data_IF_755505871173
#
_entry.id   IF_755505871173
#
_cell.length_a   1.000
_cell.length_b   1.000
_cell.length_c   1.000
_cell.angle_alpha   90.00
_cell.angle_beta   90.00
_cell.angle_gamma   90.00
#
_symmetry.space_group_name_H-M   'P 1'
#
loop_
_entity.id
_entity.type
_entity.pdbx_description
1 polymer ?
#
# COMPACT_ATOMS: atom_id res chain seq x y z
N UNK A 1 -0.77 31.77 -1.00
CA UNK A 1 0.49 31.42 -1.44
C UNK A 1 -0.46 29.88 -1.41
N UNK A 2 -0.30 29.15 -2.61
CA UNK A 2 -0.97 28.21 -2.89
C UNK A 2 0.37 26.85 -2.48
N UNK A 3 0.36 25.95 -1.32
CA UNK A 3 1.68 24.76 -1.38
C UNK A 3 1.32 24.33 -2.48
N UNK A 4 2.74 24.30 -2.68
CA UNK A 4 3.29 23.87 -4.44
C UNK A 4 2.76 22.01 -4.44
N UNK A 5 3.03 21.34 -3.23
CA UNK A 5 3.29 20.34 -2.94
C UNK A 5 1.62 19.69 -2.38
N UNK A 6 0.49 20.40 -2.79
CA UNK A 6 -0.48 19.67 -1.65
C UNK A 6 -1.40 18.57 -2.43
N UNK A 7 -1.44 18.28 -3.54
CA UNK A 7 -1.48 17.35 -3.86
C UNK A 7 -0.71 16.03 -3.78
N UNK A 8 0.57 16.24 -3.77
CA UNK A 8 1.52 14.99 -3.11
C UNK A 8 0.97 15.00 -1.47
N UNK A 9 0.26 15.46 -0.33
CA UNK A 9 0.53 15.51 0.49
C UNK A 9 -1.16 15.01 0.79
N UNK A 10 -1.79 15.44 0.08
CA UNK A 10 -3.09 14.50 -0.17
C UNK A 10 -3.30 13.32 -0.37
N UNK A 11 -2.37 12.43 -1.86
CA UNK A 11 -2.23 11.44 -1.89
C UNK A 11 -2.13 10.69 -0.28
N UNK A 12 -0.33 11.67 0.18
CA UNK A 12 0.26 10.13 1.05
C UNK A 12 -1.37 9.94 1.87
N UNK A 13 -1.46 11.23 2.93
CA UNK A 13 -2.77 11.49 3.86
C UNK A 13 -3.58 10.48 3.40
N UNK A 14 -4.02 10.14 1.90
CA UNK A 14 -5.32 9.68 1.96
C UNK A 14 -4.50 7.82 1.71
N UNK A 15 -3.74 7.64 1.20
CA UNK A 15 -3.19 6.29 1.20
C UNK A 15 -3.13 5.62 2.89
N UNK A 16 -2.51 6.66 3.58
CA UNK A 16 -2.66 6.32 5.14
C UNK A 16 -3.82 6.02 5.67
N UNK A 17 -4.65 7.05 5.09
CA UNK A 17 -6.33 6.70 5.63
C UNK A 17 -6.61 5.34 4.62
N UNK A 18 -6.96 5.34 3.96
CA UNK A 18 -7.01 3.91 3.18
C UNK A 18 -6.47 3.05 3.53
N UNK A 19 -5.26 2.76 3.89
CA UNK A 19 -5.00 1.14 4.97
C UNK A 19 -5.01 1.00 5.98
N UNK A 20 -5.52 2.22 6.23
CA UNK A 20 -5.77 2.14 8.20
C UNK A 20 -7.58 1.51 7.97
N UNK A 21 -8.11 2.10 6.85
CA UNK A 21 -9.64 1.06 6.97
C UNK A 21 -9.41 -0.14 6.27
N UNK A 22 -8.24 0.04 5.45
CA UNK A 22 -8.45 -0.98 4.18
C UNK A 22 -8.49 -2.20 5.13
N UNK A 23 -7.18 -2.09 6.38
CA UNK A 23 -6.59 -3.50 6.76
C UNK A 23 -7.08 -3.21 8.41
N UNK A 24 -8.21 -3.19 8.73
CA UNK A 24 -9.16 -2.79 9.92
C UNK A 24 -9.62 -4.30 10.12
N UNK A 25 -9.49 -5.00 9.19
CA UNK A 25 -10.65 -6.44 9.93
C UNK A 25 -9.87 -6.80 10.40
N UNK A 26 -8.68 -6.85 10.22
CA UNK A 26 -7.24 -7.86 10.46
C UNK A 26 -7.22 -7.77 12.23
N UNK A 27 -7.34 -6.72 12.47
CA UNK A 27 -7.69 -6.25 14.39
C UNK A 27 -8.84 -6.13 14.80
N UNK A 28 -9.80 -5.48 14.31
CA UNK A 28 -11.32 -4.75 14.51
C UNK A 28 -12.37 -5.99 13.87
N UNK A 29 -12.43 -6.73 13.44
CA UNK A 29 -12.92 -7.85 12.33
C UNK A 29 -13.35 -8.84 13.47
N UNK A 30 -14.81 -9.40 13.18
CA UNK A 30 -15.43 -10.47 13.87
C UNK A 30 -14.50 -11.39 14.09
N UNK A 31 -13.65 -12.15 13.17
CA UNK A 31 -12.87 -13.20 13.47
C UNK A 31 -11.24 -12.77 13.47
N UNK A 32 -11.19 -11.15 14.06
CA UNK A 32 -9.80 -11.06 14.04
C UNK A 32 -8.80 -11.52 14.95
N UNK A 33 -7.43 -12.48 14.65
CA UNK A 33 -6.30 -12.25 14.77
C UNK A 33 -5.33 -12.37 14.15
N UNK A 34 -4.69 -11.35 14.56
CA UNK A 34 -3.53 -10.91 14.03
C UNK A 34 -2.25 -11.51 14.66
N UNK A 35 -1.49 -11.70 13.45
CA UNK A 35 -0.34 -12.35 14.47
C UNK A 35 1.13 -11.80 13.74
N UNK A 36 2.38 -11.94 14.21
CA UNK A 36 3.52 -11.38 14.04
C UNK A 36 3.72 -11.06 12.72
N UNK A 37 3.47 -11.52 11.98
CA UNK A 37 3.27 -10.80 10.15
C UNK A 37 2.52 -10.07 9.97
N UNK A 38 1.60 -9.85 10.71
CA UNK A 38 0.28 -8.69 10.35
C UNK A 38 0.70 -7.53 10.62
N UNK A 39 1.41 -7.75 12.29
CA UNK A 39 1.94 -6.75 12.86
C UNK A 39 2.83 -5.69 12.70
N UNK A 40 4.17 -6.67 11.92
CA UNK A 40 5.06 -5.94 11.69
C UNK A 40 5.08 -5.57 10.29
N UNK A 41 3.97 -6.23 9.41
CA UNK A 41 3.75 -5.77 7.83
C UNK A 41 3.33 -4.26 7.89
N UNK A 42 2.25 -4.43 8.70
CA UNK A 42 0.94 -3.16 8.85
C UNK A 42 2.08 -2.13 9.13
N UNK A 43 3.07 -2.42 10.96
CA UNK A 43 3.59 -1.03 11.19
C UNK A 43 5.39 -0.58 10.32
N UNK A 44 5.36 -1.43 9.33
CA UNK A 44 6.35 -1.00 8.54
C UNK A 44 5.74 -0.37 7.26
N UNK A 45 4.68 -0.21 7.05
CA UNK A 45 4.01 0.05 5.97
C UNK A 45 3.69 1.45 6.41
N UNK A 46 3.08 1.49 7.89
CA UNK A 46 2.48 3.02 8.19
C UNK A 46 4.09 3.70 8.44
N UNK A 47 5.00 3.02 8.61
CA UNK A 47 6.54 3.82 9.14
C UNK A 47 6.88 4.48 7.70
N UNK A 48 6.60 3.46 6.81
CA UNK A 48 7.14 4.42 5.04
C UNK A 48 6.53 5.08 5.50
N UNK A 49 5.35 4.77 4.94
CA UNK A 49 4.11 6.32 4.52
C UNK A 49 4.46 7.26 5.28
N UNK A 50 4.51 7.07 6.55
CA UNK A 50 4.91 8.29 7.81
C UNK A 50 6.51 8.92 7.03
N UNK A 51 7.81 7.75 6.69
CA UNK A 51 8.64 8.79 5.89
C UNK A 51 8.29 9.36 4.85
N UNK A 52 7.52 9.05 4.27
CA UNK A 52 7.25 9.72 2.86
C UNK A 52 6.61 10.96 2.75
N UNK A 53 5.92 11.13 3.99
CA UNK A 53 5.35 12.54 4.21
C UNK A 53 6.13 13.23 5.17
N UNK A 54 6.99 12.91 5.93
CA UNK A 54 8.26 13.33 6.95
C UNK A 54 8.76 14.38 5.48
N UNK A 55 9.35 13.14 4.49
CA UNK A 55 10.26 13.96 3.57
C UNK A 55 9.68 14.79 2.72
N UNK A 56 8.38 14.59 2.66
CA UNK A 56 7.49 15.58 1.63
C UNK A 56 7.49 17.35 1.99
N UNK A 57 7.32 16.43 3.85
CA UNK A 57 7.35 18.43 4.66
C UNK A 57 9.14 19.15 4.25
N UNK A 58 10.08 18.38 4.62
CA UNK A 58 11.28 18.44 4.34
C UNK A 58 11.91 19.12 3.52
N UNK A 59 11.19 18.95 2.08
CA UNK A 59 11.46 19.42 0.62
C UNK A 59 10.46 20.38 0.46
N UNK A 60 9.19 20.55 0.96
CA UNK A 60 8.77 21.49 1.16
C UNK A 60 8.72 23.01 2.15
N UNK A 61 9.48 22.72 3.39
CA UNK A 61 10.23 23.64 3.88
C UNK A 61 11.27 24.70 3.82
N UNK A 62 12.19 23.45 2.31
CA UNK A 62 13.55 23.80 1.57
C UNK A 62 14.88 23.06 2.62
N UNK A 63 13.95 22.17 3.39
CA UNK A 63 15.34 21.80 4.58
C UNK A 63 15.89 20.88 4.00
N UNK A 64 16.97 20.44 2.54
CA UNK A 64 17.45 19.84 2.27
C UNK A 64 18.47 18.95 2.40
N UNK A 65 19.38 19.66 3.60
CA UNK A 65 20.14 19.19 4.93
C UNK A 65 19.71 18.25 5.36
N UNK A 66 18.46 18.12 6.12
CA UNK A 66 17.62 16.79 7.05
C UNK A 66 16.91 15.81 5.95
N UNK A 67 16.56 16.46 4.66
CA UNK A 67 15.96 15.42 3.94
C UNK A 67 16.94 14.39 3.34
N UNK A 68 18.42 14.75 3.11
CA UNK A 68 19.09 13.93 2.62
C UNK A 68 19.93 12.79 4.22
N UNK A 69 19.76 13.71 5.21
CA UNK A 69 20.04 12.88 6.34
C UNK A 69 19.40 11.58 7.09
N UNK A 70 17.69 11.73 6.76
CA UNK A 70 16.55 11.65 7.12
C UNK A 70 17.14 10.64 5.70
N UNK A 71 16.71 11.18 4.51
CA UNK A 71 16.79 9.81 3.52
C UNK A 71 17.69 8.91 3.06
N UNK A 72 18.48 8.64 4.08
CA UNK A 72 19.81 7.55 4.05
C UNK A 72 18.69 6.67 5.42
N UNK A 73 17.73 7.01 5.56
CA UNK A 73 16.90 5.81 6.69
C UNK A 73 16.34 5.24 5.65
N UNK A 74 16.11 5.27 4.27
CA UNK A 74 15.94 4.59 3.55
C UNK A 74 16.33 3.26 2.90
N UNK A 75 17.95 3.57 2.93
CA UNK A 75 18.63 2.46 2.59
C UNK A 75 18.93 1.07 3.70
N UNK A 76 17.74 1.09 4.95
CA UNK A 76 17.51 0.16 6.12
C UNK A 76 16.22 0.38 5.55
N UNK A 77 14.91 1.12 5.53
CA UNK A 77 13.63 0.83 5.94
C UNK A 77 13.08 0.76 4.49
N UNK A 78 13.81 0.86 3.22
CA UNK A 78 13.18 0.19 2.44
C UNK A 78 13.23 -1.58 1.42
N UNK A 79 14.64 -1.93 2.10
CA UNK A 79 14.85 -3.09 2.39
C UNK A 79 14.24 -4.11 3.15
N UNK A 80 14.01 -2.98 4.51
CA UNK A 80 13.04 -3.83 5.25
C UNK A 80 11.95 -4.12 5.25
N UNK A 81 11.09 -3.13 4.25
CA UNK A 81 9.70 -2.90 4.55
C UNK A 81 9.87 -4.34 3.00
N UNK A 82 10.12 -4.53 2.12
CA UNK A 82 10.33 -5.29 1.19
C UNK A 82 10.33 -6.66 2.15
N UNK A 83 11.52 -6.73 2.62
CA UNK A 83 11.57 -8.08 3.40
C UNK A 83 10.25 -8.87 4.33
N UNK A 84 9.70 -7.50 5.01
CA UNK A 84 8.62 -7.71 5.93
C UNK A 84 7.25 -8.19 5.30
N UNK A 85 7.26 -7.42 3.44
CA UNK A 85 6.32 -7.86 2.61
C UNK A 85 6.25 -9.06 2.20
N UNK A 86 7.53 -9.82 2.02
CA UNK A 86 8.05 -10.94 1.51
C UNK A 86 8.14 -12.12 2.77
N UNK A 87 8.14 -11.71 3.59
CA UNK A 87 7.82 -12.97 4.79
C UNK A 87 6.14 -13.12 5.16
N UNK A 88 5.48 -11.91 4.74
CA UNK A 88 3.86 -12.26 4.87
C UNK A 88 3.36 -13.23 3.32
N UNK A 89 3.77 -12.63 2.50
CA UNK A 89 3.61 -14.00 1.40
C UNK A 89 3.92 -14.95 1.30
N UNK A 90 5.19 -15.33 2.27
CA UNK A 90 5.57 -16.70 1.89
C UNK A 90 4.99 -17.10 3.46
N UNK A 91 3.92 -16.44 4.66
CA UNK A 91 3.82 -17.33 5.40
C UNK A 91 2.28 -17.41 4.95
N UNK A 92 1.44 -16.03 4.30
CA UNK A 92 0.16 -16.52 3.69
C UNK A 92 -0.31 -17.28 2.72
N UNK A 93 1.16 -17.89 1.46
CA UNK A 93 1.27 -18.84 0.55
C UNK A 93 0.93 -20.39 1.42
N UNK A 94 1.62 -20.51 2.70
CA UNK A 94 1.87 -21.33 3.28
C UNK A 94 1.02 -21.96 3.87
N UNK A 95 0.12 -21.23 4.49
CA UNK A 95 -1.16 -21.54 5.21
C UNK A 95 -2.53 -21.68 4.07
N UNK A 96 -2.44 -21.00 2.83
CA UNK A 96 -2.75 -21.60 1.95
C UNK A 96 -2.99 -22.89 1.14
N UNK A 97 -1.66 -23.29 1.23
CA UNK A 97 -0.89 -24.76 1.08
C UNK A 97 -1.59 -25.83 2.38
N UNK A 98 -1.70 -25.34 3.19
CA UNK A 98 -1.93 -26.29 4.59
C UNK A 98 -3.04 -26.54 4.43
N UNK A 99 -4.13 -25.10 4.28
CA UNK A 99 -5.65 -25.17 4.40
C UNK A 99 -6.19 -25.94 3.38
N UNK A 100 -5.35 -26.06 1.71
CA UNK A 100 -5.94 -26.57 1.04
C UNK A 100 -6.72 -25.90 -0.13
N UNK A 101 -6.90 -24.57 0.56
CA UNK A 101 -7.70 -23.36 -0.13
C UNK A 101 -6.65 -22.43 -0.85
N UNK A 102 -5.53 -22.78 -1.35
CA UNK A 102 -4.66 -21.82 -1.72
C UNK A 102 -4.67 -20.09 -1.28
N UNK A 103 -3.60 -19.31 -1.61
CA UNK A 103 -3.47 -18.14 -1.31
C UNK A 103 -3.88 -17.12 -2.44
N UNK A 104 -4.96 -16.86 -2.42
CA UNK A 104 -5.46 -15.89 -3.73
C UNK A 104 -4.73 -14.76 -4.06
N UNK A 105 -4.30 -13.81 -3.37
CA UNK A 105 -3.90 -12.84 -3.18
C UNK A 105 -1.96 -13.07 -3.43
N UNK A 106 -1.13 -14.16 -3.86
CA UNK A 106 0.07 -14.70 -3.48
C UNK A 106 0.39 -13.49 -4.83
N UNK A 107 0.18 -13.61 -6.05
CA UNK A 107 0.26 -12.82 -7.08
C UNK A 107 0.33 -11.52 -7.02
N UNK A 108 -0.91 -10.95 -6.30
CA UNK A 108 -0.51 -9.09 -5.97
C UNK A 108 0.46 -8.75 -4.83
N UNK A 109 0.66 -9.84 -4.01
CA UNK A 109 2.17 -9.98 -2.84
C UNK A 109 3.03 -9.76 -3.61
N UNK A 110 3.16 -10.70 -4.15
CA UNK A 110 4.69 -11.00 -5.13
C UNK A 110 5.18 -9.89 -6.13
N UNK A 111 3.88 -9.64 -7.18
CA UNK A 111 4.46 -8.61 -7.89
C UNK A 111 4.32 -7.26 -6.90
N UNK A 112 3.84 -6.73 -6.05
CA UNK A 112 3.83 -5.72 -5.80
C UNK A 112 5.16 -5.27 -4.54
N UNK A 113 5.58 -6.11 -3.72
CA UNK A 113 6.59 -6.37 -3.33
C UNK A 113 8.16 -6.41 -4.63
N UNK A 114 7.88 -7.18 -5.76
CA UNK A 114 8.99 -6.59 -6.73
C UNK A 114 9.00 -5.01 -7.09
N UNK A 115 7.98 -4.91 -7.38
CA UNK A 115 7.61 -3.64 -7.95
C UNK A 115 7.87 -2.34 -6.90
N UNK A 116 7.81 -2.37 -5.87
CA UNK A 116 8.35 -1.33 -4.67
C UNK A 116 9.48 -1.56 -4.53
N UNK A 117 10.43 -2.72 -4.98
CA UNK A 117 11.86 -2.81 -4.50
C UNK A 117 12.62 -2.10 -5.87
N UNK A 118 11.81 -2.28 -6.83
CA UNK A 118 11.85 -1.61 -8.30
C UNK A 118 12.22 -0.05 -8.08
N UNK A 119 10.52 0.17 -7.52
CA UNK A 119 10.67 1.85 -7.37
C UNK A 119 11.75 2.92 -6.53
N UNK A 120 11.96 1.38 -5.20
CA UNK A 120 12.92 2.46 -4.59
C UNK A 120 14.23 2.55 -5.32
N UNK A 121 14.19 1.19 -5.61
CA UNK A 121 15.69 1.19 -6.70
C UNK A 121 15.86 2.57 -7.31
N UNK A 122 15.14 2.33 -8.22
CA UNK A 122 14.91 3.38 -9.45
C UNK A 122 15.36 4.57 -8.99
N UNK A 123 14.33 5.06 -7.75
CA UNK A 123 14.82 6.56 -6.73
C UNK A 123 16.13 6.62 -6.60
N UNK A 124 16.76 5.63 -6.33
CA UNK A 124 18.25 5.93 -5.59
C UNK A 124 19.11 6.21 -7.05
N UNK A 125 18.81 5.05 -8.10
CA UNK A 125 19.70 5.52 -9.76
C UNK A 125 19.27 6.59 -9.93
N UNK A 126 18.33 7.32 -10.13
CA UNK A 126 17.84 8.56 -11.09
C UNK A 126 18.00 9.35 -9.87
N UNK A 127 18.75 9.39 -8.22
CA UNK A 127 18.54 10.81 -7.30
C UNK A 127 19.13 12.10 -7.64
N UNK A 128 19.97 11.83 -8.85
CA UNK A 128 20.60 13.14 -9.37
C UNK A 128 19.57 14.29 -10.06
N UNK A 129 18.08 13.44 -10.03
CA UNK A 129 17.08 13.55 -11.28
C UNK A 129 15.58 14.31 -10.22
N UNK A 130 15.83 15.33 -9.56
CA UNK A 130 14.62 15.37 -8.57
C UNK A 130 13.72 14.85 -8.94
N UNK A 131 13.12 15.47 -10.35
CA UNK A 131 11.78 15.07 -10.78
C UNK A 131 11.17 13.67 -10.40
N UNK A 132 12.43 12.40 -10.96
CA UNK A 132 11.84 11.16 -11.20
C UNK A 132 12.25 10.78 -9.73
N UNK A 133 13.27 11.16 -8.67
CA UNK A 133 13.66 10.65 -7.70
C UNK A 133 12.31 10.96 -6.70
N UNK A 134 11.72 11.43 -6.57
CA UNK A 134 10.38 12.12 -6.29
C UNK A 134 9.24 11.35 -7.10
N UNK A 135 9.18 11.31 -8.29
CA UNK A 135 8.35 10.36 -8.71
C UNK A 135 7.95 9.05 -8.28
N UNK A 136 9.52 8.12 -8.73
CA UNK A 136 9.76 6.70 -7.88
C UNK A 136 9.40 6.33 -6.74
N UNK A 137 9.80 7.72 -5.64
CA UNK A 137 9.54 7.10 -4.10
C UNK A 137 7.85 7.72 -4.08
N UNK A 138 6.95 8.11 -4.88
CA UNK A 138 5.42 8.35 -4.83
C UNK A 138 5.02 7.22 -5.53
N UNK A 139 5.38 6.69 -6.20
CA UNK A 139 4.95 5.64 -6.92
C UNK A 139 4.49 4.42 -6.34
N UNK A 140 5.44 4.06 -4.61
CA UNK A 140 5.62 3.40 -3.82
C UNK A 140 4.10 3.11 -3.37
N UNK A 141 3.61 4.92 -3.05
CA UNK A 141 1.98 5.15 -2.12
C UNK A 141 1.33 4.91 -3.08
N UNK A 142 1.33 5.18 -4.63
CA UNK A 142 0.01 4.90 -5.02
C UNK A 142 0.08 3.33 -5.42
N UNK A 143 0.85 2.25 -5.41
CA UNK A 143 0.50 0.70 -5.26
C UNK A 143 -0.10 0.60 -4.10
N UNK A 144 0.51 1.15 -2.76
CA UNK A 144 -0.29 1.04 -1.91
C UNK A 144 -1.67 1.48 -2.00
N UNK A 145 -1.89 2.54 -2.12
CA UNK A 145 -3.26 2.62 -2.72
C UNK A 145 -3.67 1.95 -3.31
N UNK A 146 -3.83 1.27 -4.32
CA UNK A 146 -4.65 0.69 -4.90
C UNK A 146 -5.32 -0.95 -4.10
N UNK A 147 -3.85 -1.17 -3.49
CA UNK A 147 -4.53 -2.21 -2.57
C UNK A 147 -5.51 -2.02 -1.35
N UNK A 148 -4.96 -0.95 -0.84
CA UNK A 148 -5.55 -0.24 0.59
C UNK A 148 -7.17 0.06 0.27
N UNK A 149 -7.30 0.66 -0.94
CA UNK A 149 -8.48 0.76 -1.57
C UNK A 149 -9.43 -0.03 -1.73
N UNK A 150 -8.49 -1.35 -2.43
CA UNK A 150 -9.78 -1.97 -2.97
C UNK A 150 -10.35 -3.23 -1.75
N UNK A 151 -8.96 -3.16 -0.57
CA UNK A 151 -9.92 -3.66 1.20
C UNK A 151 -10.60 -2.66 1.87
N UNK A 152 -10.69 -1.26 1.57
CA UNK A 152 -11.41 -0.29 1.99
C UNK A 152 -12.88 -0.68 1.28
N UNK A 153 -12.73 -1.15 0.25
CA UNK A 153 -14.17 -1.05 -0.30
C UNK A 153 -15.07 -2.22 -0.04
N UNK A 154 -13.97 -3.40 0.17
CA UNK A 154 -14.85 -4.65 0.47
C UNK A 154 -15.14 -4.98 2.07
N UNK A 155 -14.42 -3.60 2.74
CA UNK A 155 -14.54 -3.93 4.16
C UNK A 155 -15.60 -2.98 4.56
N UNK A 156 -15.79 -2.11 3.86
CA UNK A 156 -17.10 -1.40 4.30
C UNK A 156 -18.14 -0.61 3.14
N UNK A 157 -18.57 -1.46 2.08
CA UNK A 157 -19.28 -1.20 0.98
C UNK A 157 -19.75 -2.74 0.80
N UNK A 158 -21.20 -2.97 1.34
CA UNK A 158 -21.29 -3.98 1.08
C UNK A 158 -21.85 -4.59 -0.41
N UNK A 159 -22.12 -3.65 -1.20
CA UNK A 159 -22.24 -3.98 -2.75
C UNK A 159 -20.97 -4.48 -3.13
N UNK A 160 -19.66 -4.79 -2.90
CA UNK A 160 -19.01 -4.86 -3.34
C UNK A 160 -18.12 -6.42 -2.90
N UNK A 161 -19.20 -7.04 -2.10
CA UNK A 161 -18.63 -8.01 -0.87
C UNK A 161 -19.50 -9.50 -1.89
N UNK A 162 -18.34 -10.04 -1.56
CA UNK A 162 -18.61 -11.31 -2.21
C UNK A 162 -18.47 -12.90 -1.29
N UNK A 163 -19.59 -13.11 -0.26
CA UNK A 163 -19.26 -14.09 0.34
C UNK A 163 -20.07 -15.40 -0.14
N UNK A 164 -20.46 -15.56 -0.90
CA UNK A 164 -21.11 -16.76 -1.56
C UNK A 164 -21.86 -16.62 -3.12
N UNK A 165 -22.40 -17.77 -3.29
CA UNK A 165 -23.18 -17.79 -4.77
C UNK A 165 -23.95 -16.89 -4.84
N UNK A 166 -24.70 -16.60 -3.66
CA UNK A 166 -26.05 -15.20 -3.49
C UNK A 166 -25.41 -14.16 -3.75
N UNK A 167 -23.94 -13.78 -3.45
CA UNK A 167 -23.32 -12.50 -3.89
C UNK A 167 -22.84 -12.31 -5.25
N UNK A 168 -23.22 -13.42 -5.98
CA UNK A 168 -22.44 -13.46 -7.44
C UNK A 168 -23.16 -12.37 -8.26
N UNK A 169 -24.50 -12.28 -8.14
CA UNK A 169 -24.99 -11.19 -8.74
C UNK A 169 -24.71 -9.71 -8.61
N UNK A 170 -24.31 -9.38 -7.60
CA UNK A 170 -23.44 -8.54 -7.40
C UNK A 170 -22.29 -8.06 -8.52
N UNK A 171 -21.31 -8.64 -9.54
CA UNK A 171 -20.54 -8.58 -10.01
C UNK A 171 -21.13 -8.32 -11.78
N UNK A 172 -22.85 -9.01 -11.90
CA UNK A 172 -23.42 -8.90 -13.19
C UNK A 172 -24.06 -7.58 -13.23
N UNK A 173 -24.32 -6.76 -12.15
CA UNK A 173 -25.17 -5.44 -11.93
C UNK A 173 -24.44 -4.59 -12.03
N UNK A 174 -22.95 -4.76 -12.18
CA UNK A 174 -21.82 -3.33 -11.78
C UNK A 174 -21.40 -3.57 -13.38
N UNK A 175 -21.30 -4.64 -14.19
CA UNK A 175 -21.10 -4.74 -15.52
C UNK A 175 -22.11 -4.36 -16.46
N UNK A 176 -23.42 -4.36 -15.91
CA UNK A 176 -24.71 -4.40 -16.60
C UNK A 176 -24.69 -2.54 -16.67
N UNK A 177 -24.76 -1.76 -15.58
CA UNK A 177 -24.65 -0.80 -14.94
C UNK A 177 -23.77 -0.04 -16.64
N UNK A 178 -23.09 -0.29 -16.79
CA UNK A 178 -22.01 0.26 -17.78
C UNK A 178 -22.24 0.16 -19.22
N UNK A 179 -23.46 -0.54 -19.33
CA UNK A 179 -24.21 -0.53 -20.42
C UNK A 179 -25.19 0.49 -20.86
N UNK A 180 -25.76 1.26 -19.37
CA UNK A 180 -26.79 2.23 -19.28
C UNK A 180 -26.33 4.20 -19.40
N UNK A 181 -24.98 3.64 -19.51
CA UNK A 181 -24.12 5.27 -19.26
C UNK A 181 -23.50 5.72 -20.62
N UNK A 182 -23.16 4.96 -21.32
CA UNK A 182 -22.56 4.80 -22.45
C UNK A 182 -23.53 4.30 -23.60
#
# INVERSE_FOLDING_TARGET
MRNKYILEYALIIIVILLSITGFWDIYFGVDSSPNLHHHLHVVTNLIWLGLLLYQLNLISTNQYLNHRKVGLSVLFLGPWLVATTTLLSVYSAHKGLISGKGDFLIVQNVMVTLETALFIALAFIFKKNRKLHGAFMLSTAILFMGIALFFTLISFAPQFRIEGPETFSRFGKLLSRRVMFA
#
